data_IF_328015179542
#
_entry.id   IF_328015179542
#
_cell.length_a   1.000
_cell.length_b   1.000
_cell.length_c   1.000
_cell.angle_alpha   90.00
_cell.angle_beta   90.00
_cell.angle_gamma   90.00
#
_symmetry.space_group_name_H-M   'P 1'
#
loop_
_entity.id
_entity.type
_entity.pdbx_description
1 polymer ?
#
# COMPACT_ATOMS: atom_id res chain seq x y z
N UNK A 1 14.71 -11.01 27.45
CA UNK A 1 14.55 -9.70 27.34
C UNK A 1 15.33 -9.10 26.95
N UNK A 2 16.28 -9.61 26.01
CA UNK A 2 17.74 -9.22 25.11
C UNK A 2 17.91 -8.41 24.06
N UNK A 3 16.67 -7.14 24.17
CA UNK A 3 16.89 -6.14 23.20
C UNK A 3 17.38 -5.32 23.23
N UNK A 4 17.93 -4.68 24.53
CA UNK A 4 18.62 -3.56 25.02
C UNK A 4 19.73 -3.90 25.11
N UNK A 5 20.59 -5.11 24.65
CA UNK A 5 21.97 -5.20 25.07
C UNK A 5 22.86 -4.81 23.39
N UNK A 6 22.03 -4.68 22.35
CA UNK A 6 23.25 -4.88 21.18
C UNK A 6 23.25 -3.23 20.73
N UNK A 7 22.50 -2.00 21.60
CA UNK A 7 22.85 -0.91 21.44
C UNK A 7 23.86 -0.20 22.27
N UNK A 8 25.36 -0.86 22.99
CA UNK A 8 25.53 -0.24 24.00
C UNK A 8 27.52 -1.03 23.10
N UNK A 9 27.43 -1.63 22.24
CA UNK A 9 28.97 -1.77 21.52
C UNK A 9 29.58 -1.19 20.51
N UNK A 10 28.92 -0.06 20.34
CA UNK A 10 29.17 0.89 19.08
C UNK A 10 29.83 2.25 19.31
N UNK A 11 30.26 2.35 20.82
CA UNK A 11 31.13 3.47 21.05
C UNK A 11 32.71 3.14 21.93
N UNK A 12 33.48 3.17 20.68
CA UNK A 12 35.03 3.43 20.78
C UNK A 12 35.90 2.92 20.07
N UNK A 13 35.83 3.66 18.89
CA UNK A 13 37.44 3.96 19.07
C UNK A 13 37.22 5.53 17.92
N UNK A 14 37.50 5.87 18.69
CA UNK A 14 38.30 7.68 17.92
C UNK A 14 39.52 7.63 17.35
N UNK A 15 39.72 7.47 15.81
CA UNK A 15 40.96 8.02 15.54
C UNK A 15 40.76 9.56 14.95
N UNK A 16 41.20 10.66 14.89
CA UNK A 16 41.39 11.59 14.98
C UNK A 16 41.97 11.77 13.57
N UNK A 17 42.03 12.40 12.60
CA UNK A 17 42.68 12.54 11.36
C UNK A 17 42.02 13.80 10.61
N UNK A 18 42.91 14.74 10.74
CA UNK A 18 42.73 16.15 10.54
C UNK A 18 42.99 16.11 9.06
N UNK A 19 42.33 16.95 8.44
CA UNK A 19 42.19 17.44 7.01
C UNK A 19 41.29 16.76 5.85
N UNK A 20 40.84 17.26 5.64
CA UNK A 20 40.11 17.95 3.91
C UNK A 20 38.57 17.71 3.72
N UNK A 21 38.57 18.67 3.65
CA UNK A 21 37.13 19.52 3.68
C UNK A 21 36.52 18.71 2.48
N UNK A 22 35.67 17.68 2.30
CA UNK A 22 35.11 17.53 1.28
C UNK A 22 33.84 17.50 1.83
N UNK A 23 32.56 18.23 1.45
CA UNK A 23 31.14 17.92 1.96
C UNK A 23 31.07 16.65 1.41
N UNK A 24 30.87 15.69 1.83
CA UNK A 24 30.45 13.81 1.57
C UNK A 24 28.87 15.07 1.73
N UNK A 25 28.02 15.35 0.80
CA UNK A 25 26.37 15.06 1.05
C UNK A 25 25.97 13.41 1.15
N UNK A 26 26.18 13.10 2.15
CA UNK A 26 25.46 11.92 2.58
C UNK A 26 24.03 12.06 1.67
N UNK A 27 24.01 11.50 0.18
CA UNK A 27 22.83 11.29 -0.49
C UNK A 27 22.21 10.28 1.13
N UNK A 28 21.46 10.04 1.04
CA UNK A 28 20.29 9.29 2.29
C UNK A 28 19.84 8.63 1.09
N UNK A 29 20.41 7.47 0.23
CA UNK A 29 19.51 6.85 -0.77
C UNK A 29 18.71 6.31 0.11
N UNK A 30 17.69 6.94 0.01
CA UNK A 30 16.01 6.16 0.45
C UNK A 30 16.22 4.78 -0.60
N UNK A 31 16.68 4.08 0.20
CA UNK A 31 16.12 2.57 -0.12
C UNK A 31 15.15 2.13 -0.87
N UNK A 32 14.62 2.06 -2.26
CA UNK A 32 13.51 2.10 -2.45
C UNK A 32 12.94 0.77 -2.05
N UNK A 33 12.22 0.58 -1.00
CA UNK A 33 11.71 -0.85 -0.34
C UNK A 33 11.20 -1.62 -1.89
N UNK A 34 12.12 -2.92 -1.65
CA UNK A 34 11.57 -3.68 -2.75
C UNK A 34 10.62 -3.64 -3.26
N UNK A 35 10.15 -3.65 -4.49
CA UNK A 35 8.75 -4.00 -4.78
C UNK A 35 8.11 -4.64 -4.07
N UNK A 36 6.92 -4.73 -3.28
CA UNK A 36 6.47 -5.29 -2.62
C UNK A 36 5.99 -6.83 -3.47
N UNK A 37 6.06 -8.48 -3.16
CA UNK A 37 6.37 -9.26 -3.80
C UNK A 37 4.72 -9.68 -3.85
N UNK A 38 4.04 -9.69 -5.08
CA UNK A 38 2.79 -9.84 -4.90
C UNK A 38 2.13 -11.33 -4.61
N UNK A 39 1.33 -11.21 -3.67
CA UNK A 39 0.47 -12.17 -3.16
C UNK A 39 0.39 -13.59 -3.75
N UNK A 40 0.60 -14.89 -3.43
CA UNK A 40 0.02 -15.71 -4.24
C UNK A 40 -1.09 -16.03 -4.92
N UNK A 41 -1.97 -15.58 -3.82
CA UNK A 41 -3.48 -15.95 -3.78
C UNK A 41 -3.93 -14.69 -3.75
N UNK A 42 -5.19 -14.60 -4.91
CA UNK A 42 -6.25 -13.33 -5.28
C UNK A 42 -6.87 -12.81 -3.72
N UNK A 43 -6.00 -12.39 -3.07
CA UNK A 43 -7.20 -11.41 -1.67
C UNK A 43 -7.12 -10.25 -2.62
N UNK A 44 -8.88 -9.97 -2.10
CA UNK A 44 -9.90 -9.06 -2.53
C UNK A 44 -9.85 -8.18 -1.62
N UNK A 45 -9.03 -6.77 -0.76
CA UNK A 45 -9.57 -6.21 -0.13
C UNK A 45 -10.42 -5.04 -0.71
N UNK A 46 -11.35 -4.17 0.29
CA UNK A 46 -12.36 -3.58 0.02
C UNK A 46 -11.92 -2.14 0.30
N UNK A 47 -12.77 -1.24 -0.45
CA UNK A 47 -12.54 0.41 0.26
C UNK A 47 -12.89 0.22 1.66
N UNK A 48 -11.90 1.64 2.33
CA UNK A 48 -12.22 1.61 3.98
C UNK A 48 -10.83 0.66 4.57
N UNK A 49 -10.45 -0.47 4.04
CA UNK A 49 -9.46 -1.20 4.90
C UNK A 49 -8.23 -0.52 5.09
N UNK A 50 -7.55 0.51 3.91
CA UNK A 50 -6.56 0.99 4.22
C UNK A 50 -6.64 2.43 4.44
N UNK A 51 -7.90 3.19 4.22
CA UNK A 51 -8.25 4.16 4.33
C UNK A 51 -7.06 5.06 5.19
N UNK A 52 -6.64 5.17 6.54
CA UNK A 52 -5.91 5.43 7.86
C UNK A 52 -4.25 5.64 6.59
N UNK A 53 -4.07 4.84 5.76
CA UNK A 53 -2.70 4.95 5.36
C UNK A 53 -2.75 5.21 3.54
N UNK A 54 -3.90 5.47 2.95
CA UNK A 54 -4.12 5.78 1.82
C UNK A 54 -4.70 7.07 2.02
N UNK A 55 -5.99 7.44 2.26
CA UNK A 55 -6.47 8.38 2.67
C UNK A 55 -7.97 7.98 2.00
N UNK A 56 -8.86 9.38 1.50
CA UNK A 56 -10.28 9.09 1.73
C UNK A 56 -10.73 8.98 -0.46
N UNK A 57 -9.28 8.94 -0.87
CA UNK A 57 -9.45 8.89 -2.11
C UNK A 57 -9.71 7.45 -2.53
N UNK A 58 -10.32 7.03 -3.42
CA UNK A 58 -10.93 5.78 -3.71
C UNK A 58 -10.11 5.43 -4.81
N UNK A 59 -9.22 5.88 -5.54
CA UNK A 59 -8.49 5.44 -6.42
C UNK A 59 -7.12 5.70 -5.75
N UNK A 60 -6.57 6.14 -5.16
CA UNK A 60 -5.24 6.11 -4.29
C UNK A 60 -5.13 4.93 -3.46
N UNK A 61 -6.92 4.68 -2.89
CA UNK A 61 -6.77 3.44 -1.65
C UNK A 61 -6.35 2.20 -2.99
N UNK A 62 -7.33 1.69 -4.30
CA UNK A 62 -6.44 1.01 -5.00
C UNK A 62 -4.79 0.75 -5.48
N UNK A 63 -4.63 2.12 -5.47
CA UNK A 63 -3.22 2.31 -5.84
C UNK A 63 -2.15 1.97 -4.56
N UNK A 64 -2.91 1.82 -3.63
CA UNK A 64 -2.10 1.67 -2.06
C UNK A 64 -1.95 -0.26 -2.49
N UNK A 65 -3.71 -0.27 -2.41
CA UNK A 65 -3.45 -1.94 -2.58
C UNK A 65 -2.74 -2.69 -3.38
N UNK A 66 -2.84 -1.96 -4.88
CA UNK A 66 -1.65 -2.63 -5.28
C UNK A 66 -0.32 -2.74 -5.20
N UNK A 67 -0.07 -1.63 -4.77
CA UNK A 67 1.53 -1.66 -3.97
C UNK A 67 1.67 -2.21 -2.71
N UNK A 68 0.92 -2.99 -1.97
CA UNK A 68 1.07 -3.61 -1.03
C UNK A 68 0.60 -4.90 -1.54
N UNK A 69 0.54 -5.41 -2.70
CA UNK A 69 0.67 -6.47 -3.42
C UNK A 69 -0.18 -7.27 -3.81
N UNK A 70 -1.16 -6.78 -3.49
CA UNK A 70 -3.00 -7.30 -3.80
C UNK A 70 -2.73 -7.48 -5.66
N UNK A 71 -3.15 -8.21 -5.40
CA UNK A 71 -4.04 -8.93 -7.24
C UNK A 71 -5.89 -8.61 -7.58
N UNK A 72 -6.30 -8.26 -6.50
CA UNK A 72 -7.94 -8.00 -6.92
C UNK A 72 -8.19 -7.14 -5.65
N UNK A 73 -9.69 -7.02 -5.84
CA UNK A 73 -10.13 -5.86 -5.55
C UNK A 73 -11.53 -6.02 -5.25
N UNK A 74 -12.57 -5.83 -3.99
CA UNK A 74 -13.94 -5.69 -3.70
C UNK A 74 -14.87 -4.79 -3.62
N UNK A 75 -15.76 -4.18 -4.56
CA UNK A 75 -16.60 -3.04 -3.37
C UNK A 75 -17.83 -3.14 -3.47
N UNK A 76 -18.38 -3.73 -2.92
CA UNK A 76 -19.72 -4.13 -3.00
C UNK A 76 -21.09 -2.79 -3.27
N UNK A 77 -20.63 -1.48 -2.93
CA UNK A 77 -21.15 -0.58 -2.94
C UNK A 77 -20.80 -0.25 -4.53
N UNK A 78 -20.72 -0.65 -5.40
CA UNK A 78 -19.83 -0.52 -6.98
C UNK A 78 -20.93 0.16 -7.76
N UNK A 79 -22.32 -0.46 -7.53
CA UNK A 79 -23.64 0.10 -8.31
C UNK A 79 -24.16 1.36 -7.67
N UNK A 80 -23.67 1.66 -6.36
CA UNK A 80 -24.16 2.68 -5.94
C UNK A 80 -23.41 3.93 -6.14
N UNK A 81 -21.97 3.76 -7.06
CA UNK A 81 -21.07 4.74 -7.34
C UNK A 81 -21.82 5.54 -8.73
N UNK A 82 -21.03 6.50 -8.92
CA UNK A 82 -21.45 7.72 -10.11
C UNK A 82 -21.23 6.81 -11.18
N UNK A 83 -21.68 6.65 -12.40
CA UNK A 83 -20.99 5.71 -13.55
C UNK A 83 -19.26 6.05 -14.46
N UNK A 84 -18.72 7.13 -13.95
CA UNK A 84 -17.96 7.97 -14.00
C UNK A 84 -16.99 7.61 -13.51
N UNK A 85 -17.26 7.06 -11.89
CA UNK A 85 -16.60 6.72 -10.76
C UNK A 85 -16.52 5.18 -11.11
N UNK A 86 -17.30 4.24 -11.36
CA UNK A 86 -16.89 3.40 -11.80
C UNK A 86 -16.53 2.70 -12.93
N UNK A 87 -16.15 3.88 -14.22
CA UNK A 87 -15.41 3.53 -15.05
C UNK A 87 -13.55 4.02 -14.59
N UNK A 88 -13.52 4.94 -13.77
CA UNK A 88 -12.45 5.57 -13.74
C UNK A 88 -12.02 4.43 -12.21
N UNK A 89 -12.54 3.79 -11.62
CA UNK A 89 -12.16 2.34 -10.95
C UNK A 89 -11.70 0.89 -11.70
N UNK A 90 -12.67 0.94 -12.83
CA UNK A 90 -12.25 -0.25 -13.84
C UNK A 90 -10.95 -0.33 -14.58
N UNK A 91 -10.67 1.13 -14.88
CA UNK A 91 -9.66 1.53 -15.75
C UNK A 91 -8.46 1.28 -15.03
N UNK A 92 -8.19 1.87 -13.38
CA UNK A 92 -7.46 2.05 -12.37
C UNK A 92 -7.23 0.11 -12.21
N UNK A 93 -8.15 -0.40 -11.93
CA UNK A 93 -8.01 -1.86 -11.95
C UNK A 93 -7.46 -2.34 -12.90
N UNK A 94 -7.50 -1.99 -13.99
CA UNK A 94 -6.76 -2.51 -15.51
C UNK A 94 -5.82 -2.17 -15.47
N UNK A 95 -5.69 -0.94 -15.39
CA UNK A 95 -4.29 -0.69 -15.16
C UNK A 95 -3.01 -1.21 -14.36
N UNK A 96 -3.42 -1.45 -13.74
CA UNK A 96 -3.07 -1.80 -12.00
C UNK A 96 -2.74 -3.49 -12.33
N UNK A 97 -3.32 -4.29 -13.33
CA UNK A 97 -3.54 -5.46 -13.64
C UNK A 97 -4.42 -6.29 -12.27
N UNK A 98 -5.25 -5.81 -11.94
CA UNK A 98 -6.17 -6.05 -10.67
C UNK A 98 -7.70 -6.71 -11.06
N UNK A 99 -7.69 -7.73 -10.49
CA UNK A 99 -9.08 -8.36 -10.79
C UNK A 99 -9.56 -8.19 -9.86
N UNK A 100 -11.29 -7.42 -10.61
CA UNK A 100 -12.55 -7.13 -9.52
C UNK A 100 -12.49 -8.30 -8.96
N UNK A 101 -13.19 -8.65 -8.06
CA UNK A 101 -14.24 -9.70 -6.98
C UNK A 101 -15.49 -9.70 -7.28
N UNK A 102 -15.80 -9.68 -6.44
CA UNK A 102 -17.56 -9.98 -6.24
C UNK A 102 -17.98 -8.68 -5.89
N UNK A 103 -19.04 -7.97 -6.16
CA UNK A 103 -20.23 -7.06 -6.46
C UNK A 103 -21.24 -6.95 -5.92
N UNK A 104 -22.10 -6.66 -4.84
CA UNK A 104 -23.58 -6.74 -5.25
C UNK A 104 -24.28 -5.59 -5.83
N UNK A 105 -25.03 -6.62 -6.84
CA UNK A 105 -25.96 -5.64 -7.98
C UNK A 105 -27.14 -5.82 -7.61
N UNK A 106 -28.00 -6.63 -6.79
CA UNK A 106 -29.00 -5.92 -6.19
C UNK A 106 -29.20 -7.02 -4.85
N UNK A 107 -29.46 -5.96 -3.83
CA UNK A 107 -29.79 -6.99 -2.77
C UNK A 107 -31.13 -8.29 -2.60
N UNK A 108 -31.80 -7.28 -4.06
CA UNK A 108 -33.50 -8.12 -4.11
C UNK A 108 -34.04 -8.39 -2.32
N UNK A 109 -35.31 -7.22 -2.15
CA UNK A 109 -36.42 -7.97 -1.46
C UNK A 109 -35.22 -7.84 -0.05
N UNK A 110 -36.41 -7.60 0.92
CA UNK A 110 -36.08 -7.90 2.45
C UNK A 110 -35.94 -9.09 3.04
N UNK A 111 -34.25 -9.37 3.14
CA UNK A 111 -33.85 -10.41 3.86
C UNK A 111 -34.04 -10.11 5.39
N UNK A 112 -35.45 -9.30 5.58
CA UNK A 112 -35.73 -9.38 7.08
C UNK A 112 -37.52 -10.24 7.10
N UNK A 113 -36.65 -11.61 7.66
CA UNK A 113 -38.23 -12.41 8.04
C UNK A 113 -37.11 -13.43 8.50
#
# INVERSE_FOLDING_TARGET
MERRRFLKASAATGVALSGLTGVMQASASVSKVPATTKFKLKYAPHFGMFKNSAGDDLIDQIKYMADQGFTAFEDNGMMKRDVSMQNKIGETLARLNMTMGVFVVDKGGNMAN
#
